data_IF_309063228293
#
_entry.id   IF_309063228293
#
_cell.length_a   1.000
_cell.length_b   1.000
_cell.length_c   1.000
_cell.angle_alpha   90.00
_cell.angle_beta   90.00
_cell.angle_gamma   90.00
#
_symmetry.space_group_name_H-M   'P 1'
#
loop_
_entity.id
_entity.type
_entity.pdbx_description
1 polymer ?
#
# COMPACT_ATOMS: atom_id res chain seq x y z
N UNK A 1 -0.47 7.62 11.70
CA UNK A 1 0.67 7.59 10.92
C UNK A 1 0.48 7.04 9.31
N UNK A 2 0.58 7.04 8.01
CA UNK A 2 0.02 6.69 6.82
C UNK A 2 1.39 5.93 6.74
N UNK A 3 1.67 4.86 6.28
CA UNK A 3 2.50 3.71 5.63
C UNK A 3 1.93 2.86 4.48
N UNK A 4 2.63 3.32 3.16
CA UNK A 4 1.93 2.43 1.87
C UNK A 4 2.69 2.44 0.83
N UNK A 5 2.51 1.62 0.03
CA UNK A 5 3.28 1.31 -1.39
C UNK A 5 2.49 2.19 -2.47
N UNK A 6 3.27 3.02 -2.95
CA UNK A 6 2.73 4.23 -3.53
C UNK A 6 2.90 3.73 -5.28
N UNK A 7 1.72 3.36 -6.16
CA UNK A 7 1.87 3.12 -7.87
C UNK A 7 1.75 4.75 -8.62
N UNK A 8 2.77 5.52 -8.97
CA UNK A 8 2.34 6.67 -9.83
C UNK A 8 2.33 6.32 -11.24
N UNK A 9 1.54 7.29 -11.67
CA UNK A 9 1.49 7.54 -13.02
C UNK A 9 1.46 9.10 -13.54
N UNK A 10 2.58 9.84 -14.64
CA UNK A 10 2.43 11.19 -14.48
C UNK A 10 1.14 11.73 -15.40
N UNK A 11 0.99 13.00 -15.53
CA UNK A 11 1.20 14.57 -14.84
C UNK A 11 0.37 15.41 -14.29
N UNK A 12 -0.44 14.98 -14.29
CA UNK A 12 -2.04 16.09 -13.49
C UNK A 12 -3.05 15.30 -13.63
N UNK A 13 -3.26 15.51 -11.66
CA UNK A 13 -3.50 14.28 -11.27
C UNK A 13 -3.69 12.74 -11.33
N UNK A 14 -2.28 12.29 -10.88
CA UNK A 14 -1.60 11.28 -10.86
C UNK A 14 -3.03 9.84 -10.52
N UNK A 15 -2.99 9.24 -11.29
CA UNK A 15 -3.71 7.85 -11.42
C UNK A 15 -2.60 7.20 -9.99
N UNK A 16 -3.43 6.92 -9.35
CA UNK A 16 -2.41 5.93 -8.15
C UNK A 16 -3.01 5.63 -7.28
N UNK A 17 -2.14 4.49 -6.49
CA UNK A 17 -2.86 3.39 -5.74
C UNK A 17 -2.06 3.39 -4.54
N UNK A 18 -2.50 3.52 -3.38
CA UNK A 18 -2.27 3.44 -2.35
C UNK A 18 -2.17 2.05 -1.48
N UNK A 19 -1.63 1.54 -0.06
CA UNK A 19 -2.02 0.49 -0.03
C UNK A 19 -1.44 0.25 1.44
N UNK A 20 -2.12 0.05 2.61
CA UNK A 20 -1.57 0.15 3.79
C UNK A 20 -1.80 0.39 4.83
N UNK A 21 -1.24 0.59 6.19
CA UNK A 21 -1.81 1.01 7.10
C UNK A 21 -1.87 2.71 7.69
N UNK A 22 -3.28 2.86 8.28
CA UNK A 22 -3.43 4.26 8.69
C UNK A 22 -4.24 4.19 10.16
N UNK A 23 -4.06 4.95 10.88
CA UNK A 23 -4.52 5.25 12.39
C UNK A 23 -5.49 6.06 12.08
N UNK A 24 -6.86 6.19 12.60
CA UNK A 24 -7.89 6.94 12.31
C UNK A 24 -8.66 6.84 13.54
N UNK A 25 -8.85 7.91 14.36
CA UNK A 25 -9.36 7.88 15.88
C UNK A 25 -9.08 7.06 16.87
N UNK A 26 -8.38 6.93 16.73
CA UNK A 26 -7.01 5.39 17.79
C UNK A 26 -7.28 4.18 17.30
N UNK A 27 -7.81 4.06 15.76
CA UNK A 27 -7.77 2.78 15.22
C UNK A 27 -7.12 2.81 14.39
N UNK A 28 -6.04 1.47 14.57
CA UNK A 28 -5.34 1.03 13.34
C UNK A 28 -6.20 0.52 12.22
N UNK A 29 -6.05 0.79 10.70
CA UNK A 29 -6.90 0.26 9.92
C UNK A 29 -6.10 -0.24 8.81
N UNK A 30 -6.49 -1.07 8.02
CA UNK A 30 -5.72 -1.50 6.78
C UNK A 30 -6.74 -0.87 5.53
N UNK A 31 -5.93 -0.05 4.81
CA UNK A 31 -6.35 0.95 3.85
C UNK A 31 -6.19 0.69 2.42
N UNK A 32 -6.83 0.61 1.63
CA UNK A 32 -6.36 0.58 0.12
C UNK A 32 -7.38 1.83 -0.37
N UNK A 33 -6.81 2.94 -1.06
CA UNK A 33 -6.81 3.93 -2.24
C UNK A 33 -6.25 3.93 -3.16
N UNK A 34 -7.57 4.21 -4.00
CA UNK A 34 -6.61 4.07 -5.79
C UNK A 34 -7.73 5.31 -6.27
N UNK A 35 -6.64 6.24 -6.69
CA UNK A 35 -7.40 7.62 -7.48
C UNK A 35 -7.15 7.13 -9.12
N UNK A 36 -8.44 7.67 -9.67
CA UNK A 36 -8.62 7.69 -11.15
C UNK A 36 -9.67 9.06 -11.45
N UNK A 37 -8.83 10.09 -10.73
CA UNK A 37 -10.10 11.59 -11.03
C UNK A 37 -10.89 11.39 -9.73
N UNK A 38 -11.47 10.19 -9.36
CA UNK A 38 -12.32 9.85 -8.52
C UNK A 38 -11.48 9.22 -7.12
N UNK A 39 -11.65 9.33 -5.96
CA UNK A 39 -11.26 8.67 -4.66
C UNK A 39 -12.20 7.14 -4.34
N UNK A 40 -11.71 6.04 -4.84
CA UNK A 40 -11.99 4.42 -4.60
C UNK A 40 -10.82 4.44 -3.19
N UNK A 41 -11.92 4.28 -2.26
CA UNK A 41 -11.40 4.49 -0.82
C UNK A 41 -12.47 2.85 -0.17
N UNK A 42 -10.74 1.97 0.48
CA UNK A 42 -11.63 1.09 1.50
C UNK A 42 -11.12 0.68 2.73
N UNK A 43 -11.27 0.29 3.81
CA UNK A 43 -10.59 0.50 5.10
C UNK A 43 -11.34 -1.19 5.57
N UNK A 44 -10.10 -1.85 6.76
CA UNK A 44 -10.74 -2.72 7.16
C UNK A 44 -9.95 -2.73 8.45
N UNK A 45 -10.58 -2.82 9.92
CA UNK A 45 -9.80 -2.96 11.18
C UNK A 45 -8.85 -3.64 11.48
N UNK A 46 -7.57 -3.91 11.78
CA UNK A 46 -6.64 -4.38 12.39
C UNK A 46 -7.47 -5.10 13.26
N UNK A 47 -6.89 -6.56 13.36
CA UNK A 47 -8.34 -7.54 14.49
C UNK A 47 -6.71 -7.75 15.40
N UNK A 48 -6.89 -7.77 16.88
CA UNK A 48 -6.33 -8.21 17.60
C UNK A 48 -5.56 -9.19 17.86
N UNK A 49 -4.04 -9.12 17.55
CA UNK A 49 -3.34 -9.81 17.35
C UNK A 49 -2.10 -9.11 16.31
N UNK A 50 -2.84 -8.50 15.05
CA UNK A 50 -1.70 -8.15 13.75
C UNK A 50 -0.89 -7.17 15.10
N UNK A 51 0.13 -7.19 14.73
CA UNK A 51 1.03 -6.11 14.81
C UNK A 51 1.43 -4.92 14.27
N UNK A 52 0.39 -3.57 14.81
CA UNK A 52 0.33 -2.68 14.25
C UNK A 52 1.72 -1.87 14.18
N UNK A 53 2.76 -2.45 14.93
CA UNK A 53 3.95 -1.66 14.83
C UNK A 53 4.46 -2.78 13.61
N UNK A 54 4.16 -3.46 12.81
CA UNK A 54 5.05 -4.15 11.93
C UNK A 54 4.21 -4.96 10.55
N UNK A 55 4.01 -4.60 9.55
CA UNK A 55 3.26 -5.28 8.42
C UNK A 55 4.13 -5.16 7.20
N UNK A 56 3.13 -6.30 6.47
CA UNK A 56 3.91 -6.41 5.24
C UNK A 56 3.14 -6.47 4.33
N UNK A 57 2.79 -6.07 3.33
CA UNK A 57 2.29 -5.64 1.66
C UNK A 57 2.76 -6.47 0.59
N UNK A 58 2.08 -7.03 -0.11
CA UNK A 58 2.45 -7.80 -1.62
C UNK A 58 1.84 -7.03 -2.59
N UNK A 59 1.79 -6.28 -3.87
CA UNK A 59 0.84 -5.88 -4.57
C UNK A 59 1.57 -6.48 -6.25
N UNK A 60 0.74 -7.70 -6.10
CA UNK A 60 0.69 -8.36 -7.56
C UNK A 60 -0.39 -7.43 -8.69
N UNK A 61 0.73 -7.59 -10.00
CA UNK A 61 -0.08 -7.28 -10.61
C UNK A 61 -0.13 -8.69 -11.94
N UNK A 62 -1.73 -8.68 -11.73
CA UNK A 62 -2.33 -9.67 -12.80
C UNK A 62 -2.94 -9.25 -14.09
N UNK A 63 -2.65 -9.87 -14.76
CA UNK A 63 -3.29 -8.92 -16.16
C UNK A 63 -3.49 -7.37 -15.76
N UNK A 64 -4.69 -7.17 -16.20
CA UNK A 64 -4.98 -5.79 -15.91
C UNK A 64 -5.52 -5.37 -14.74
N UNK A 65 -5.54 -5.97 -13.70
CA UNK A 65 -5.65 -6.02 -12.24
C UNK A 65 -4.41 -5.72 -11.48
N UNK A 66 -4.87 -5.15 -10.29
CA UNK A 66 -3.63 -4.79 -8.79
C UNK A 66 -4.67 -5.60 -7.76
N UNK A 67 -3.85 -6.83 -7.70
CA UNK A 67 -4.12 -7.65 -6.26
C UNK A 67 -3.10 -7.23 -5.13
N UNK A 68 -3.75 -6.26 -4.23
CA UNK A 68 -3.10 -6.37 -2.52
C UNK A 68 -3.78 -7.20 -1.56
N UNK A 69 -2.15 -7.66 -1.22
CA UNK A 69 -2.46 -8.89 -0.36
C UNK A 69 -1.78 -8.16 1.41
N UNK A 70 -2.04 -8.92 1.96
CA UNK A 70 -1.60 -8.32 3.79
C UNK A 70 -0.87 -9.77 4.30
N UNK A 71 0.84 -9.59 3.91
CA UNK A 71 1.25 -10.71 4.95
C UNK A 71 1.10 -10.59 6.14
N UNK A 72 0.33 -12.20 6.17
CA UNK A 72 0.39 -12.37 7.94
C UNK A 72 1.43 -13.20 8.26
N UNK A 73 2.56 -13.17 9.33
CA UNK A 73 3.18 -14.16 9.93
C UNK A 73 2.60 -15.07 10.55
N UNK A 74 2.00 -15.90 11.15
CA UNK A 74 2.01 -17.10 11.88
C UNK A 74 2.76 -17.44 13.44
N UNK A 75 2.14 -17.97 14.27
CA UNK A 75 2.87 -18.02 15.29
C UNK A 75 4.37 -19.38 15.45
N UNK A 76 3.69 -20.29 13.94
CA UNK A 76 4.71 -21.17 13.40
C UNK A 76 6.08 -20.69 12.52
N UNK A 77 5.88 -19.06 12.14
CA UNK A 77 6.75 -18.39 11.69
C UNK A 77 6.00 -18.83 9.84
N UNK A 78 5.11 -19.03 9.42
CA UNK A 78 4.66 -19.82 8.08
C UNK A 78 3.67 -17.98 7.80
N UNK A 79 3.91 -17.73 6.85
CA UNK A 79 3.45 -16.69 5.95
C UNK A 79 2.04 -16.96 5.61
N UNK A 80 0.70 -16.09 5.78
CA UNK A 80 -0.57 -16.15 5.19
C UNK A 80 -0.67 -14.99 4.22
N UNK A 81 -0.81 -14.96 3.61
CA UNK A 81 -1.22 -13.75 2.29
C UNK A 81 -3.05 -13.64 2.37
N UNK A 82 -3.02 -12.75 2.60
CA UNK A 82 -4.74 -12.38 2.96
C UNK A 82 -4.79 -11.48 1.98
N UNK A 83 -6.04 -11.92 0.76
CA UNK A 83 -6.36 -10.48 -0.52
C UNK A 83 -7.14 -9.28 0.42
N UNK A 84 -7.03 -8.54 0.67
CA UNK A 84 -7.42 -7.04 0.87
C UNK A 84 -8.12 -6.08 -0.10
N UNK A 85 -7.66 -6.54 -1.36
CA UNK A 85 -8.59 -5.52 -1.71
C UNK A 85 -7.67 -6.04 -4.04
N UNK A 86 -8.94 -5.84 -4.80
CA UNK A 86 -8.68 -6.11 -6.52
C UNK A 86 -8.90 -5.16 -7.11
N UNK A 87 -8.44 -4.37 -7.38
CA UNK A 87 -8.45 -3.37 -8.62
C UNK A 87 -8.43 -3.03 -9.98
N UNK A 88 -9.25 -3.19 -10.64
CA UNK A 88 -9.68 -3.50 -11.97
C UNK A 88 -9.69 -2.57 -13.38
N UNK A 89 -9.38 -1.09 -12.36
CA UNK A 89 -9.69 -0.16 -13.46
C UNK A 89 -8.00 0.57 -13.52
N UNK A 90 -7.03 0.65 -12.58
CA UNK A 90 -5.95 1.22 -12.65
C UNK A 90 -4.83 0.41 -13.83
N UNK A 91 -5.26 -0.58 -14.33
CA UNK A 91 -4.36 -0.70 -15.93
C UNK A 91 -5.59 -1.15 -17.11
N UNK A 92 -6.41 -0.96 -17.18
CA UNK A 92 -7.43 -1.12 -18.17
C UNK A 92 -6.75 -0.56 -20.11
N UNK A 93 -6.71 -1.21 -20.63
CA UNK A 93 -6.54 -0.64 -22.07
C UNK A 93 -6.36 0.76 -22.43
N UNK A 94 -6.77 1.61 -21.96
CA UNK A 94 -6.34 3.08 -22.40
C UNK A 94 -5.37 3.86 -20.89
N UNK A 95 -5.38 3.12 -19.73
CA UNK A 95 -4.42 3.11 -18.99
C UNK A 95 -3.29 1.93 -18.69
N UNK A 96 -3.17 1.39 -19.91
CA UNK A 96 -1.97 0.87 -19.69
C UNK A 96 -0.46 1.62 -19.95
N UNK A 97 -0.11 2.14 -18.96
CA UNK A 97 1.12 3.05 -18.83
C UNK A 97 1.69 1.93 -19.11
N UNK A 98 3.20 2.09 -19.97
CA UNK A 98 4.46 0.94 -20.04
C UNK A 98 5.36 1.41 -18.96
N UNK A 99 4.95 2.25 -17.90
CA UNK A 99 5.98 2.61 -16.70
C UNK A 99 4.79 2.64 -15.76
N UNK A 100 5.35 1.74 -14.48
CA UNK A 100 4.71 2.08 -13.81
C UNK A 100 6.12 2.18 -12.17
N UNK A 101 5.72 3.46 -11.43
CA UNK A 101 6.32 4.17 -10.20
C UNK A 101 6.34 3.10 -9.20
N UNK A 102 6.52 1.99 -8.64
CA UNK A 102 6.74 1.52 -7.63
C UNK A 102 7.41 1.99 -6.12
N UNK A 103 7.00 2.22 -4.79
CA UNK A 103 7.50 2.77 -4.01
C UNK A 103 7.06 2.94 -2.61
N UNK A 104 7.49 2.71 -1.34
CA UNK A 104 6.68 3.29 -0.07
C UNK A 104 6.81 4.50 0.29
N UNK A 105 5.67 4.77 0.97
CA UNK A 105 5.34 6.33 1.28
C UNK A 105 5.06 6.44 2.79
N UNK A 106 5.11 7.26 3.36
CA UNK A 106 5.14 7.53 4.69
C UNK A 106 4.32 8.82 4.59
N UNK A 107 3.19 9.09 5.90
CA UNK A 107 2.62 10.42 6.16
C UNK A 107 1.85 11.10 7.29
N UNK A 108 2.13 11.67 7.92
CA UNK A 108 1.24 12.39 8.53
C UNK A 108 0.71 13.52 8.48
N UNK A 109 -0.43 13.53 7.91
CA UNK A 109 -1.49 14.18 7.73
C UNK A 109 -1.77 15.06 9.26
N UNK A 110 -1.37 16.15 9.46
CA UNK A 110 -1.56 17.24 10.30
C UNK A 110 -2.59 18.51 10.54
N UNK A 111 -3.55 17.87 9.78
CA UNK A 111 -4.91 18.92 9.68
C UNK A 111 -5.34 20.12 10.96
N UNK A 112 -4.95 19.93 11.94
CA UNK A 112 -4.86 20.48 13.04
C UNK A 112 -3.64 21.09 13.28
N UNK A 113 -2.52 20.60 13.29
CA UNK A 113 -1.00 21.51 13.88
C UNK A 113 -0.87 20.66 14.96
N UNK A 114 -1.10 20.12 15.84
CA UNK A 114 -1.17 19.49 17.22
C UNK A 114 -0.08 18.64 17.33
N UNK A 115 0.40 17.78 16.23
CA UNK A 115 1.36 17.08 16.18
C UNK A 115 2.61 17.67 16.36
N UNK A 116 3.55 16.83 17.65
CA UNK A 116 4.39 17.35 18.06
C UNK A 116 5.61 16.45 17.72
N UNK A 117 5.71 15.16 17.82
CA UNK A 117 6.14 14.04 17.14
C UNK A 117 6.32 13.51 15.87
N UNK A 118 7.89 13.58 15.44
CA UNK A 118 8.16 12.86 13.56
C UNK A 118 7.12 11.78 13.55
N UNK A 119 7.05 11.69 12.51
CA UNK A 119 6.69 10.00 11.99
C UNK A 119 8.09 9.45 11.47
N UNK A 120 8.39 8.31 12.59
CA UNK A 120 9.24 7.10 11.95
C UNK A 120 8.90 6.26 11.45
N UNK A 121 9.58 5.46 10.41
CA UNK A 121 8.79 4.54 9.80
C UNK A 121 10.40 3.50 9.35
N UNK A 122 9.97 2.78 9.58
CA UNK A 122 11.40 1.78 9.00
C UNK A 122 10.68 0.67 7.95
N UNK A 123 11.59 1.13 6.49
CA UNK A 123 11.36 0.09 5.85
C UNK A 123 12.33 -0.98 5.81
N UNK A 124 11.74 -2.49 5.63
CA UNK A 124 12.50 -3.03 5.89
C UNK A 124 11.97 -4.57 4.54
N UNK A 125 12.96 -4.82 3.65
CA UNK A 125 12.63 -5.87 3.05
C UNK A 125 11.74 -6.10 1.36
N UNK A 126 12.15 -3.92 0.93
CA UNK A 126 11.31 -3.77 -0.01
C UNK A 126 12.39 -4.25 -1.37
N UNK A 127 11.50 -5.12 -2.04
CA UNK A 127 11.25 -5.65 -3.11
C UNK A 127 10.52 -5.72 -4.11
N UNK A 128 11.20 -5.35 -5.53
CA UNK A 128 10.00 -5.82 -6.42
C UNK A 128 10.47 -6.34 -7.76
N UNK A 129 9.65 -7.35 -8.03
CA UNK A 129 9.80 -8.56 -8.92
C UNK A 129 9.58 -8.30 -10.47
N UNK A 130 9.63 -8.15 -11.39
CA UNK A 130 9.81 -8.40 -12.66
C UNK A 130 10.41 -9.04 -13.61
N UNK A 131 9.69 -9.47 -15.21
CA UNK A 131 10.62 -10.19 -16.01
C UNK A 131 11.92 -9.70 -16.36
N UNK A 132 12.50 -9.01 -15.65
CA UNK A 132 14.16 -8.78 -15.94
C UNK A 132 14.71 -9.21 -14.52
N UNK A 133 13.99 -9.73 -13.63
CA UNK A 133 14.24 -10.37 -12.52
C UNK A 133 13.78 -9.41 -10.70
N UNK A 134 14.59 -9.52 -10.20
CA UNK A 134 14.24 -8.79 -8.59
C UNK A 134 15.36 -7.61 -8.30
N UNK A 135 14.63 -6.32 -7.90
CA UNK A 135 15.01 -5.56 -7.47
C UNK A 135 14.66 -5.17 -5.84
N UNK A 136 16.16 -5.16 -4.92
CA UNK A 136 15.92 -5.19 -3.13
C UNK A 136 16.46 -3.75 -3.38
N UNK A 137 15.75 -2.74 -2.38
CA UNK A 137 16.46 -1.94 -1.61
C UNK A 137 17.27 -2.45 -0.76
N UNK A 138 18.35 -1.65 -0.89
CA UNK A 138 19.75 -2.48 0.43
C UNK A 138 19.30 -1.30 1.54
#
# INVERSE_FOLDING_TARGET
SKCSGLLRTEATAPLYVKAGIENVAGMTLSTVLANNGELDFSTTPLTKGEDASAFTLEVVKYDYRLLVLLVMKGADGQEEKIPVRVIYWCLKEDSRRENMWVGVYAARPDAAGEATEALDVDIINFEVEDEHGTVQLA
#
